data_IF_961075073967
#
_entry.id   IF_961075073967
#
_cell.length_a   1.000
_cell.length_b   1.000
_cell.length_c   1.000
_cell.angle_alpha   90.00
_cell.angle_beta   90.00
_cell.angle_gamma   90.00
#
_symmetry.space_group_name_H-M   'P 1'
#
loop_
_entity.id
_entity.type
_entity.pdbx_description
1 polymer ?
#
# COMPACT_ATOMS: atom_id res chain seq x y z
N UNK A 1 8.77 -2.65 -50.50
CA UNK A 1 8.31 -3.81 -49.84
C UNK A 1 9.84 -4.56 -49.04
N UNK A 2 9.82 -4.03 -48.08
CA UNK A 2 11.14 -4.99 -48.00
C UNK A 2 10.69 -5.42 -46.48
N UNK A 3 10.14 -6.49 -46.12
CA UNK A 3 9.82 -6.78 -44.79
C UNK A 3 11.43 -7.57 -44.12
N UNK A 4 12.06 -6.69 -43.39
CA UNK A 4 13.61 -7.06 -42.65
C UNK A 4 12.86 -7.80 -41.30
N UNK A 5 13.45 -9.25 -41.55
CA UNK A 5 13.12 -10.26 -40.50
C UNK A 5 13.94 -9.62 -38.99
N UNK A 6 14.30 -8.54 -39.03
CA UNK A 6 14.67 -7.38 -37.59
C UNK A 6 14.23 -6.47 -37.71
N UNK A 7 12.77 -5.72 -38.41
CA UNK A 7 12.03 -5.00 -37.57
C UNK A 7 11.37 -4.75 -36.41
N UNK A 8 11.63 -4.78 -35.54
CA UNK A 8 10.63 -5.00 -34.60
C UNK A 8 10.24 -3.61 -34.25
N UNK A 9 9.18 -3.51 -35.01
CA UNK A 9 8.10 -2.58 -34.41
C UNK A 9 7.65 -2.36 -33.11
N UNK A 10 8.42 -1.92 -31.99
CA UNK A 10 7.59 -1.26 -30.88
C UNK A 10 6.55 -0.69 -31.42
N UNK A 11 5.45 -0.72 -30.87
CA UNK A 11 4.37 -0.50 -30.89
C UNK A 11 3.80 0.26 -29.62
N UNK A 12 4.86 1.48 -29.24
CA UNK A 12 4.51 2.20 -28.02
C UNK A 12 3.40 2.76 -27.53
N UNK A 13 1.91 2.43 -28.06
CA UNK A 13 1.30 2.71 -27.79
C UNK A 13 0.66 1.46 -26.60
N UNK A 14 0.94 0.18 -27.05
CA UNK A 14 0.85 -0.93 -26.21
C UNK A 14 1.55 -0.91 -25.04
N UNK A 15 2.89 -0.58 -25.02
CA UNK A 15 4.09 -0.73 -24.24
C UNK A 15 3.55 -0.38 -22.51
N UNK A 16 2.94 0.49 -22.53
CA UNK A 16 2.75 0.86 -21.53
C UNK A 16 1.69 0.01 -20.55
N UNK A 17 0.94 -0.94 -20.89
CA UNK A 17 0.59 -1.97 -20.55
C UNK A 17 0.80 -3.32 -20.15
N UNK A 18 2.18 -3.28 -20.56
CA UNK A 18 3.03 -4.67 -20.57
C UNK A 18 3.26 -4.62 -19.19
N UNK A 19 3.59 -3.68 -18.27
CA UNK A 19 4.39 -3.54 -17.19
C UNK A 19 2.77 -3.62 -16.18
N UNK A 20 1.23 -2.91 -16.17
CA UNK A 20 0.31 -3.31 -15.39
C UNK A 20 0.04 -5.10 -15.48
N UNK A 21 -0.24 -5.40 -16.60
CA UNK A 21 -0.38 -6.81 -17.47
C UNK A 21 0.43 -7.99 -16.38
N UNK A 22 1.53 -7.27 -16.37
CA UNK A 22 3.14 -8.60 -15.61
C UNK A 22 2.14 -8.66 -14.31
N UNK A 23 2.29 -7.27 -13.54
CA UNK A 23 1.70 -7.60 -12.08
C UNK A 23 0.58 -8.20 -11.96
N UNK A 24 -0.90 -7.67 -12.74
CA UNK A 24 -2.01 -8.14 -12.42
C UNK A 24 -1.75 -9.47 -12.46
N UNK A 25 -0.98 -10.63 -13.51
CA UNK A 25 -0.88 -11.96 -13.35
C UNK A 25 -0.25 -12.06 -12.42
N UNK A 26 0.89 -11.58 -11.36
CA UNK A 26 1.84 -11.73 -10.82
C UNK A 26 0.85 -11.71 -9.32
N UNK A 27 -0.16 -10.77 -9.58
CA UNK A 27 -0.73 -10.72 -8.23
C UNK A 27 -2.33 -11.92 -8.45
N UNK A 28 -2.72 -12.09 -9.43
CA UNK A 28 -3.62 -13.23 -9.48
C UNK A 28 -2.69 -14.40 -9.25
N UNK A 29 -1.89 -14.93 -9.56
CA UNK A 29 -0.99 -16.23 -8.92
C UNK A 29 -1.01 -16.47 -7.37
N UNK A 30 -0.51 -15.15 -7.33
CA UNK A 30 -0.22 -15.01 -5.39
C UNK A 30 -1.14 -15.31 -5.06
N UNK A 31 -2.21 -14.60 -5.33
CA UNK A 31 -3.93 -14.45 -4.78
C UNK A 31 -4.21 -16.10 -4.66
N UNK A 32 -4.15 -16.94 -6.17
CA UNK A 32 -4.30 -18.14 -6.23
C UNK A 32 -3.60 -19.06 -5.41
N UNK A 33 -2.68 -19.20 -5.10
CA UNK A 33 -1.47 -19.74 -4.14
C UNK A 33 -2.13 -19.38 -2.61
N UNK A 34 -2.45 -18.19 -2.11
CA UNK A 34 -3.04 -18.12 -0.95
C UNK A 34 -4.13 -19.04 -0.39
N UNK A 35 -5.16 -18.93 -1.46
CA UNK A 35 -6.41 -19.24 -1.71
C UNK A 35 -5.99 -21.31 -1.43
N UNK A 36 -5.21 -21.94 -2.00
CA UNK A 36 -5.28 -22.80 -2.10
C UNK A 36 -3.99 -23.44 -1.04
N UNK A 37 -3.35 -22.86 -0.49
CA UNK A 37 -2.34 -23.40 0.20
C UNK A 37 -3.34 -22.75 2.30
N UNK A 38 -3.65 -21.54 1.82
CA UNK A 38 -3.98 -20.89 3.32
C UNK A 38 -5.95 -21.42 3.42
N UNK A 39 -6.44 -20.48 2.19
CA UNK A 39 -7.71 -20.61 3.09
C UNK A 39 -8.44 -22.13 2.66
N UNK A 40 -8.38 -22.61 1.99
CA UNK A 40 -8.89 -24.15 1.47
C UNK A 40 -8.53 -24.88 2.59
N UNK A 41 -7.25 -25.25 3.53
CA UNK A 41 -7.31 -26.10 4.38
C UNK A 41 -7.74 -25.04 5.57
N UNK A 42 -8.19 -24.05 5.70
CA UNK A 42 -8.80 -23.67 6.48
C UNK A 42 -10.36 -23.39 6.83
N UNK A 43 -10.80 -23.56 5.79
CA UNK A 43 -12.04 -23.84 5.83
C UNK A 43 -12.15 -25.63 5.72
N UNK A 44 -11.60 -26.10 5.27
CA UNK A 44 -11.54 -27.86 5.53
C UNK A 44 -11.47 -27.97 7.18
N UNK A 45 -11.09 -27.55 7.83
CA UNK A 45 -10.61 -27.59 9.40
C UNK A 45 -11.69 -26.83 10.09
N UNK A 46 -12.42 -25.60 9.69
CA UNK A 46 -13.42 -24.97 10.26
C UNK A 46 -14.53 -26.02 9.77
N UNK A 47 -15.42 -26.47 8.91
CA UNK A 47 -15.70 -27.89 8.60
C UNK A 47 -15.54 -29.09 9.10
N UNK A 48 -14.68 -29.49 9.65
CA UNK A 48 -14.36 -30.18 10.19
C UNK A 48 -14.31 -29.89 11.83
N UNK A 49 -14.82 -29.12 12.20
CA UNK A 49 -15.08 -28.42 13.41
C UNK A 49 -13.48 -28.56 14.29
N UNK A 50 -12.32 -28.58 13.68
CA UNK A 50 -11.29 -28.57 14.21
C UNK A 50 -11.00 -27.14 15.05
N UNK A 51 -11.54 -26.28 14.14
CA UNK A 51 -11.78 -24.77 14.40
C UNK A 51 -12.56 -23.92 14.05
N UNK A 52 -12.90 -23.06 14.81
CA UNK A 52 -13.76 -21.99 15.20
C UNK A 52 -13.78 -21.29 14.11
N UNK A 53 -14.82 -20.00 13.64
CA UNK A 53 -14.06 -19.10 13.07
C UNK A 53 -14.00 -17.75 13.37
N UNK A 54 -12.94 -17.27 13.51
CA UNK A 54 -11.97 -16.02 14.43
C UNK A 54 -13.56 -15.16 14.56
N UNK A 55 -14.56 -14.71 13.61
CA UNK A 55 -15.73 -13.71 13.35
C UNK A 55 -16.50 -13.81 14.56
N UNK A 56 -16.41 -14.72 14.88
CA UNK A 56 -17.15 -15.82 16.58
C UNK A 56 -17.08 -15.85 17.36
N UNK A 57 -16.02 -14.90 18.19
CA UNK A 57 -15.99 -15.02 19.64
C UNK A 57 -14.70 -13.75 20.04
N UNK A 58 -14.26 -13.33 18.62
CA UNK A 58 -13.08 -12.79 19.10
C UNK A 58 -13.36 -11.13 19.26
N UNK A 59 -13.44 -10.11 20.23
CA UNK A 59 -13.26 -8.94 20.87
C UNK A 59 -12.56 -7.87 19.66
N UNK A 60 -13.25 -7.68 18.49
CA UNK A 60 -13.11 -6.65 17.43
C UNK A 60 -12.37 -5.46 18.47
N UNK A 61 -11.29 -5.05 17.98
CA UNK A 61 -10.86 -3.91 18.44
C UNK A 61 -11.53 -2.49 17.61
N UNK A 62 -12.79 -2.43 18.07
CA UNK A 62 -13.29 -0.87 17.30
C UNK A 62 -12.45 0.09 16.99
N UNK A 63 -11.87 0.52 18.22
CA UNK A 63 -11.02 1.79 18.01
C UNK A 63 -10.34 1.65 16.73
N UNK A 64 -9.15 0.90 17.01
CA UNK A 64 -8.23 0.75 15.69
C UNK A 64 -8.79 0.39 14.26
N UNK A 65 -9.83 0.01 14.37
CA UNK A 65 -10.58 -0.29 12.72
C UNK A 65 -11.39 0.63 12.56
N UNK A 66 -12.00 1.59 13.25
CA UNK A 66 -13.29 2.78 12.83
C UNK A 66 -11.57 3.78 12.80
N UNK A 67 -10.60 4.04 13.22
CA UNK A 67 -9.42 4.92 13.57
C UNK A 67 -8.42 4.20 12.46
N UNK A 68 -8.22 3.46 11.72
CA UNK A 68 -7.70 3.27 10.42
C UNK A 68 -8.65 3.62 9.24
N UNK A 69 -9.93 3.21 9.30
CA UNK A 69 -10.62 3.79 8.08
C UNK A 69 -10.94 4.73 8.19
N UNK A 70 -11.00 5.98 9.03
CA UNK A 70 -10.76 7.28 9.32
C UNK A 70 -9.81 8.17 8.53
N UNK A 71 -8.91 7.60 9.63
CA UNK A 71 -7.30 8.27 8.96
C UNK A 71 -7.29 7.72 7.36
N UNK A 72 -7.25 6.30 7.00
CA UNK A 72 -6.83 6.35 5.46
C UNK A 72 -8.06 6.97 4.67
N UNK A 73 -9.34 7.28 4.83
CA UNK A 73 -10.27 8.39 3.98
C UNK A 73 -9.41 9.63 4.30
N UNK A 74 -8.87 10.41 5.71
CA UNK A 74 -8.23 11.45 6.09
C UNK A 74 -7.25 11.64 4.92
N UNK A 75 -6.38 10.95 5.18
CA UNK A 75 -5.46 10.79 4.34
C UNK A 75 -5.10 10.82 2.76
N UNK A 76 -6.21 9.97 2.23
CA UNK A 76 -6.58 10.40 0.39
C UNK A 76 -6.89 11.99 0.23
N UNK A 77 -7.97 12.35 1.41
CA UNK A 77 -8.34 13.54 1.15
C UNK A 77 -7.69 14.57 1.16
N UNK A 78 -7.08 14.34 2.40
CA UNK A 78 -5.50 15.64 2.72
C UNK A 78 -4.98 15.38 1.68
N UNK A 79 -4.23 14.14 1.12
CA UNK A 79 -3.07 14.14 0.08
C UNK A 79 -3.85 15.36 -1.28
N UNK A 80 -4.91 15.41 -1.56
CA UNK A 80 -5.84 16.21 -3.20
C UNK A 80 -5.24 17.40 -2.45
N UNK A 81 -6.05 17.75 -0.99
CA UNK A 81 -5.80 19.18 -0.49
C UNK A 81 -4.78 19.84 -0.67
N UNK A 82 -4.25 18.70 0.08
CA UNK A 82 -1.77 19.51 -0.19
C UNK A 82 -1.78 19.69 -1.11
N UNK A 83 -1.37 18.47 -2.40
CA UNK A 83 -1.47 18.40 -3.45
C UNK A 83 -1.46 19.74 -4.40
N UNK A 84 -3.36 20.21 -3.96
CA UNK A 84 -3.19 21.34 -4.54
C UNK A 84 -2.60 22.60 -4.41
N UNK A 85 -2.17 22.45 -3.12
CA UNK A 85 -1.34 23.85 -2.61
C UNK A 85 0.34 23.38 -2.80
N UNK A 86 0.57 22.59 -3.14
CA UNK A 86 2.24 22.50 -4.10
C UNK A 86 1.96 21.60 -5.06
N UNK A 87 1.27 22.39 -6.13
CA UNK A 87 1.01 21.53 -7.53
C UNK A 87 2.36 21.68 -7.83
N UNK A 88 2.47 20.06 -8.70
CA UNK A 88 4.40 19.25 -9.59
C UNK A 88 5.01 18.97 -8.37
N UNK A 89 5.12 18.99 -6.82
CA UNK A 89 6.13 18.98 -5.99
C UNK A 89 6.17 17.79 -5.60
N UNK A 90 5.09 17.07 -5.51
CA UNK A 90 4.64 15.94 -4.50
C UNK A 90 5.05 15.58 -2.74
N UNK A 91 4.98 17.28 -2.46
CA UNK A 91 4.46 17.66 -1.44
C UNK A 91 3.13 17.27 -0.33
N UNK A 92 2.05 17.03 -1.30
CA UNK A 92 0.90 16.20 -0.77
C UNK A 92 1.29 15.21 -0.53
N UNK A 93 1.97 14.47 -1.40
CA UNK A 93 2.26 12.92 -0.66
C UNK A 93 3.35 12.78 0.65
N UNK A 94 4.44 13.48 0.32
CA UNK A 94 5.29 13.79 1.63
C UNK A 94 4.65 14.13 3.22
N UNK A 95 4.25 15.03 3.46
CA UNK A 95 3.57 15.93 4.60
C UNK A 95 2.49 15.14 4.87
N UNK A 96 1.33 14.82 3.98
CA UNK A 96 -0.12 13.85 4.67
C UNK A 96 0.80 12.44 4.99
N UNK A 97 1.80 11.78 4.40
CA UNK A 97 2.32 10.75 4.54
C UNK A 97 2.80 10.76 6.18
N UNK A 98 3.57 11.59 6.55
CA UNK A 98 4.55 11.65 7.71
C UNK A 98 3.58 11.77 8.47
N UNK A 99 2.31 12.73 8.29
CA UNK A 99 1.32 12.59 9.71
C UNK A 99 0.64 11.34 10.02
N UNK A 100 0.26 10.89 8.88
CA UNK A 100 -0.53 9.55 8.48
C UNK A 100 0.40 8.11 9.35
N UNK A 101 1.72 8.11 8.78
CA UNK A 101 2.27 7.14 9.41
C UNK A 101 2.81 6.75 10.72
N UNK A 102 2.73 8.02 11.33
CA UNK A 102 2.79 8.82 12.77
C UNK A 102 1.47 8.02 13.28
N UNK A 103 0.43 8.76 13.06
CA UNK A 103 -0.59 8.39 13.56
C UNK A 103 -1.23 6.95 13.82
N UNK A 104 -1.27 6.59 12.25
CA UNK A 104 -1.25 4.61 12.70
C UNK A 104 -0.19 4.25 13.51
N UNK A 105 0.96 4.71 13.34
CA UNK A 105 1.76 3.75 14.26
C UNK A 105 1.91 4.27 15.49
N UNK A 106 1.25 5.46 15.92
CA UNK A 106 0.58 5.48 17.30
C UNK A 106 -0.51 4.70 17.82
N UNK A 107 -1.20 4.83 16.79
CA UNK A 107 -2.39 4.00 17.34
C UNK A 107 -2.58 2.22 17.13
N UNK A 108 -1.80 1.98 16.60
CA UNK A 108 -1.10 0.03 16.82
C UNK A 108 0.05 0.12 17.93
N UNK A 109 0.51 0.84 18.35
CA UNK A 109 1.46 1.20 19.51
C UNK A 109 0.93 0.76 20.81
N UNK A 110 0.89 -0.57 21.39
CA UNK A 110 0.24 -1.25 22.31
C UNK A 110 0.98 -0.75 23.69
N UNK A 111 1.93 -0.59 23.74
CA UNK A 111 3.01 0.35 24.54
C UNK A 111 3.42 1.60 24.22
N UNK A 112 3.58 2.45 24.74
CA UNK A 112 3.85 4.00 24.46
C UNK A 112 5.06 4.42 25.18
N UNK A 113 6.03 3.79 25.01
CA UNK A 113 7.08 4.32 25.65
C UNK A 113 8.10 4.91 24.50
N UNK A 114 8.82 6.65 25.41
CA UNK A 114 9.59 7.35 24.64
C UNK A 114 10.62 7.24 23.80
N UNK A 115 10.92 5.89 23.97
CA UNK A 115 11.89 5.17 22.36
C UNK A 115 10.70 4.46 21.82
N UNK A 116 10.01 4.02 21.69
CA UNK A 116 9.03 3.44 20.86
C UNK A 116 8.31 4.66 19.94
N UNK A 117 8.20 5.69 20.89
CA UNK A 117 7.41 6.94 19.93
C UNK A 117 8.33 7.49 19.01
N UNK A 118 9.40 7.75 19.55
CA UNK A 118 10.76 7.99 18.63
C UNK A 118 11.32 7.42 17.54
N UNK A 119 11.04 6.30 17.65
CA UNK A 119 11.17 5.15 16.59
C UNK A 119 10.05 5.64 15.64
N UNK A 120 9.03 5.55 15.78
CA UNK A 120 7.59 5.59 15.18
C UNK A 120 7.92 7.12 14.78
N UNK A 121 8.27 8.74 15.06
CA UNK A 121 8.53 9.29 14.47
C UNK A 121 9.65 9.33 13.05
N UNK A 122 10.70 8.84 13.77
CA UNK A 122 11.90 8.75 12.49
C UNK A 122 11.30 7.82 11.46
N UNK A 123 10.71 6.74 11.69
CA UNK A 123 10.45 5.86 10.75
C UNK A 123 9.10 6.83 9.46
N UNK A 124 8.25 7.42 10.70
CA UNK A 124 6.97 8.26 9.55
C UNK A 124 7.70 9.48 8.82
N UNK A 125 9.32 9.93 9.16
CA UNK A 125 9.57 10.93 8.35
C UNK A 125 10.70 10.36 7.39
N UNK A 126 11.36 9.12 7.65
CA UNK A 126 12.68 9.14 7.12
C UNK A 126 11.83 8.14 5.76
N UNK A 127 10.75 6.80 6.00
CA UNK A 127 10.26 6.37 5.06
C UNK A 127 9.77 7.05 4.01
N UNK A 128 8.98 8.12 4.26
CA UNK A 128 8.15 9.07 3.36
C UNK A 128 9.07 10.06 2.56
N UNK A 129 10.21 10.39 3.14
CA UNK A 129 10.90 11.50 2.25
C UNK A 129 11.67 10.21 2.06
N UNK A 130 12.34 8.90 1.71
CA UNK A 130 13.20 8.49 0.64
C UNK A 130 12.36 8.03 -0.27
N UNK A 131 10.98 7.59 -0.25
CA UNK A 131 10.20 7.04 -1.18
C UNK A 131 9.93 8.45 -2.51
N UNK A 132 9.64 9.47 -1.53
CA UNK A 132 9.46 10.84 -2.54
C UNK A 132 10.59 11.28 -3.33
N UNK A 133 11.90 10.96 -2.66
CA UNK A 133 13.07 11.51 -2.97
C UNK A 133 13.48 10.15 -3.97
N UNK A 134 13.05 8.90 -3.99
CA UNK A 134 13.13 7.72 -5.21
C UNK A 134 11.98 7.98 -6.26
N UNK A 135 10.66 8.35 -5.92
CA UNK A 135 9.79 8.24 -7.14
C UNK A 135 9.96 10.11 -7.51
N UNK A 136 10.34 11.18 -7.09
CA UNK A 136 10.24 12.83 -7.28
C UNK A 136 11.55 12.66 -8.19
N UNK A 137 12.80 12.38 -7.70
CA UNK A 137 13.43 12.90 -8.30
C UNK A 137 14.51 11.80 -9.00
N UNK A 138 14.85 10.62 -8.72
CA UNK A 138 15.00 9.09 -9.67
C UNK A 138 14.46 8.78 -10.98
N UNK A 139 12.91 9.23 -10.61
CA UNK A 139 12.27 8.25 -11.59
C UNK A 139 11.44 9.93 -12.17
N UNK A 140 11.23 10.86 -11.64
CA UNK A 140 10.58 12.19 -12.63
C UNK A 140 8.97 11.81 -12.26
N UNK A 141 8.78 10.81 -11.29
CA UNK A 141 7.31 10.88 -11.30
C UNK A 141 6.86 11.73 -10.52
N UNK A 142 6.12 12.62 -10.79
CA UNK A 142 5.27 13.58 -9.72
C UNK A 142 3.89 12.86 -9.10
N UNK A 143 4.01 12.39 -7.81
CA UNK A 143 3.57 11.73 -6.92
C UNK A 143 2.26 12.76 -6.67
N UNK A 144 0.69 12.80 -6.48
CA UNK A 144 0.17 13.75 -5.77
C UNK A 144 0.24 14.23 -4.77
#
# INVERSE_FOLDING_TARGET
METSPLSVSIDFDSSHLFFPTIIHWVLALLFALIVVFRLVPFFAAVKRGEKTLPIIGESMDGFRFFGTLVLITAYFVLMSVVGNLFPYTGYGFLFVSIVFLFLMSMMYMHTRTRRKVITAAINAVVAPSLAWLIFAKLFYITLP
#
